data_IF_427656005273
#
_entry.id   IF_427656005273
#
_cell.length_a   1.000
_cell.length_b   1.000
_cell.length_c   1.000
_cell.angle_alpha   90.00
_cell.angle_beta   90.00
_cell.angle_gamma   90.00
#
_symmetry.space_group_name_H-M   'P 1'
#
loop_
_entity.id
_entity.type
_entity.pdbx_description
1 polymer ?
#
# COMPACT_ATOMS: atom_id res chain seq x y z
N UNK A 1 -4.06 -8.91 27.19
CA UNK A 1 -4.82 -10.14 26.26
C UNK A 1 -5.10 -9.16 25.02
N UNK A 2 -5.38 -9.64 23.65
CA UNK A 2 -5.36 -8.84 22.17
C UNK A 2 -6.82 -9.09 22.26
N UNK A 3 -7.65 -7.83 21.88
CA UNK A 3 -9.03 -8.21 21.61
C UNK A 3 -9.50 -9.04 19.88
N UNK A 4 -10.76 -9.01 20.22
CA UNK A 4 -11.45 -9.74 18.39
C UNK A 4 -11.17 -8.77 17.46
N UNK A 5 -11.74 -7.32 18.16
CA UNK A 5 -11.66 -6.35 17.70
C UNK A 5 -10.30 -5.33 16.95
N UNK A 6 -9.12 -5.87 17.40
CA UNK A 6 -7.91 -5.08 17.22
C UNK A 6 -7.46 -6.30 16.38
N UNK A 7 -7.66 -8.02 15.87
CA UNK A 7 -7.39 -8.35 15.14
C UNK A 7 -8.24 -8.38 13.91
N UNK A 8 -9.54 -7.73 13.82
CA UNK A 8 -9.90 -7.25 12.24
C UNK A 8 -9.18 -5.86 12.05
N UNK A 9 -9.07 -4.97 13.14
CA UNK A 9 -8.55 -3.37 13.00
C UNK A 9 -7.42 -3.71 12.17
N UNK A 10 -6.20 -4.69 12.42
CA UNK A 10 -4.76 -5.22 11.50
C UNK A 10 -5.13 -5.60 10.72
N UNK A 11 -6.66 -6.69 10.41
CA UNK A 11 -7.03 -7.08 8.49
C UNK A 11 -7.24 -6.24 7.97
N UNK A 12 -7.92 -4.93 8.41
CA UNK A 12 -8.34 -4.19 7.31
C UNK A 12 -7.66 -3.50 6.87
N UNK A 13 -6.12 -3.31 7.50
CA UNK A 13 -4.71 -2.72 6.90
C UNK A 13 -4.21 -3.49 5.88
N UNK A 14 -3.79 -4.52 5.92
CA UNK A 14 -4.00 -5.38 4.47
C UNK A 14 -4.98 -6.19 3.52
N UNK A 15 -6.09 -5.49 4.07
CA UNK A 15 -7.40 -5.79 2.92
C UNK A 15 -7.50 -4.61 2.19
N UNK A 16 -7.01 -3.22 2.67
CA UNK A 16 -6.70 -1.83 2.05
C UNK A 16 -5.53 -1.98 1.09
N UNK A 17 -4.53 -2.32 1.63
CA UNK A 17 -3.43 -2.36 0.93
C UNK A 17 -3.25 -3.43 0.07
N UNK A 18 -3.21 -4.55 0.36
CA UNK A 18 -2.59 -5.54 -0.67
C UNK A 18 -4.11 -6.39 -0.87
N UNK A 19 -5.06 -6.22 -0.31
CA UNK A 19 -6.66 -6.20 -0.89
C UNK A 19 -7.05 -5.50 -2.38
N UNK A 20 -7.11 -4.52 -2.19
CA UNK A 20 -7.92 -3.96 -2.88
C UNK A 20 -6.69 -3.07 -3.64
N UNK A 21 -5.82 -2.15 -3.09
CA UNK A 21 -4.86 -1.40 -3.66
C UNK A 21 -3.69 -1.93 -5.01
N UNK A 22 -3.11 -3.07 -4.07
CA UNK A 22 -2.06 -4.04 -4.84
C UNK A 22 -2.48 -4.63 -5.49
N UNK A 23 -4.17 -5.20 -5.81
CA UNK A 23 -4.73 -6.01 -6.62
C UNK A 23 -4.86 -4.68 -8.34
N UNK A 24 -5.54 -3.81 -7.65
CA UNK A 24 -6.02 -2.95 -8.60
C UNK A 24 -4.32 -2.35 -9.42
N UNK A 25 -3.15 -2.30 -8.73
CA UNK A 25 -2.40 -2.00 -9.42
C UNK A 25 -1.35 -2.72 -10.16
N UNK A 26 -1.70 -4.32 -9.88
CA UNK A 26 -0.88 -5.05 -10.22
C UNK A 26 -1.61 -5.64 -11.85
N UNK A 27 -2.91 -5.15 -11.97
CA UNK A 27 -3.95 -5.95 -12.79
C UNK A 27 -4.47 -4.49 -13.56
N UNK A 28 -5.32 -3.82 -12.86
CA UNK A 28 -6.06 -3.02 -13.12
C UNK A 28 -5.04 -1.91 -14.73
N UNK A 29 -4.25 -1.27 -13.33
CA UNK A 29 -2.81 -0.44 -13.77
C UNK A 29 -2.82 -0.71 -15.07
N UNK A 30 -2.11 -1.68 -15.36
CA UNK A 30 -1.37 -1.97 -16.79
C UNK A 30 -2.78 -2.07 -17.76
N UNK A 31 -3.71 -2.32 -17.33
CA UNK A 31 -4.73 -1.71 -18.35
C UNK A 31 -4.96 -0.65 -19.08
N UNK A 32 -5.74 -0.10 -17.64
CA UNK A 32 -6.14 1.50 -17.28
C UNK A 32 -5.00 2.55 -18.54
N UNK A 33 -3.49 2.02 -18.02
CA UNK A 33 -2.95 3.34 -18.63
C UNK A 33 -2.65 2.73 -19.94
N UNK A 34 -2.44 1.65 -20.70
CA UNK A 34 -2.39 0.99 -22.38
C UNK A 34 -3.78 1.50 -22.57
N UNK A 35 -4.71 1.23 -22.23
CA UNK A 35 -6.05 1.20 -22.75
C UNK A 35 -7.18 2.20 -23.01
N UNK A 36 -6.78 2.84 -21.83
CA UNK A 36 -7.27 4.06 -21.52
C UNK A 36 -7.22 5.25 -21.50
N UNK A 37 -5.99 5.00 -20.62
CA UNK A 37 -5.07 6.71 -20.39
C UNK A 37 -4.10 6.87 -21.86
N UNK A 38 -3.48 5.77 -22.42
CA UNK A 38 -3.28 6.25 -23.92
C UNK A 38 -1.88 5.77 -23.86
N UNK A 39 -1.53 5.54 -22.38
CA UNK A 39 0.28 5.11 -22.62
C UNK A 39 0.69 3.71 -23.48
N UNK A 40 1.98 4.00 -23.98
CA UNK A 40 2.45 2.56 -24.69
C UNK A 40 2.51 1.87 -24.02
N UNK A 41 2.89 0.66 -24.33
CA UNK A 41 3.37 -1.00 -23.13
C UNK A 41 4.80 -0.33 -22.59
N UNK A 42 5.36 0.14 -23.20
CA UNK A 42 7.08 0.41 -23.11
C UNK A 42 6.70 1.43 -21.74
N UNK A 43 6.39 2.36 -22.36
CA UNK A 43 6.12 3.74 -21.21
C UNK A 43 5.56 2.95 -20.07
N UNK A 44 4.48 2.14 -19.78
CA UNK A 44 3.93 1.70 -18.86
C UNK A 44 4.68 0.52 -18.41
N UNK A 45 5.40 -0.42 -18.78
CA UNK A 45 6.38 -1.24 -18.28
C UNK A 45 7.93 -0.52 -18.09
N UNK A 46 8.39 0.37 -18.41
CA UNK A 46 9.21 1.66 -17.91
C UNK A 46 8.52 1.96 -16.35
N UNK A 47 7.43 2.65 -16.25
CA UNK A 47 6.94 2.93 -15.73
C UNK A 47 6.85 2.83 -13.79
N UNK A 48 6.47 1.16 -14.42
CA UNK A 48 6.20 -0.04 -13.13
C UNK A 48 7.68 -0.54 -13.18
N UNK A 49 8.74 -0.78 -13.49
CA UNK A 49 10.11 -0.64 -13.58
C UNK A 49 11.01 0.29 -12.61
N UNK A 50 10.58 1.59 -12.45
CA UNK A 50 10.76 2.81 -12.44
C UNK A 50 10.17 3.05 -10.79
N UNK A 51 9.13 2.72 -10.84
CA UNK A 51 8.51 2.07 -9.61
C UNK A 51 8.73 1.45 -8.43
N UNK A 52 9.67 0.51 -9.19
CA UNK A 52 10.17 -0.84 -8.24
C UNK A 52 11.77 -0.55 -8.04
N UNK A 53 12.35 0.35 -8.66
CA UNK A 53 13.10 0.39 -8.11
C UNK A 53 13.54 1.89 -6.79
N UNK A 54 12.35 2.42 -6.78
CA UNK A 54 11.98 3.46 -5.69
C UNK A 54 11.68 2.76 -4.79
N UNK A 55 11.04 1.68 -4.61
CA UNK A 55 10.46 1.14 -3.42
C UNK A 55 11.84 0.61 -3.10
N UNK A 56 12.82 0.22 -3.67
CA UNK A 56 14.21 -0.40 -3.27
C UNK A 56 14.84 0.41 -2.02
N UNK A 57 14.59 2.13 -2.76
CA UNK A 57 15.11 2.65 -1.93
C UNK A 57 14.40 3.38 -1.06
N UNK A 58 13.44 3.52 -0.61
CA UNK A 58 12.11 4.23 -0.03
C UNK A 58 11.55 3.23 1.21
N UNK A 59 11.47 2.53 1.09
CA UNK A 59 11.44 1.20 1.72
C UNK A 59 11.95 1.22 3.29
N UNK A 60 13.47 1.19 2.95
CA UNK A 60 14.59 1.12 4.08
C UNK A 60 14.37 2.21 4.78
N UNK A 61 14.53 3.58 4.30
CA UNK A 61 14.30 5.08 4.55
C UNK A 61 13.34 5.25 5.27
N UNK A 62 11.99 4.65 4.72
CA UNK A 62 10.60 5.00 5.39
C UNK A 62 10.83 4.31 7.09
N UNK A 63 11.08 2.72 7.03
CA UNK A 63 11.31 1.73 7.96
C UNK A 63 11.99 2.91 9.28
N UNK A 64 13.03 3.15 8.65
CA UNK A 64 14.04 4.35 9.55
C UNK A 64 13.46 5.53 10.12
N UNK A 65 12.77 6.09 9.29
CA UNK A 65 11.46 7.51 9.70
C UNK A 65 10.74 6.99 10.88
N UNK A 66 9.91 5.64 10.21
CA UNK A 66 8.87 5.05 11.14
C UNK A 66 9.06 4.98 12.51
N UNK A 67 10.41 4.31 12.77
CA UNK A 67 11.16 3.64 14.00
C UNK A 67 11.07 4.87 14.87
N UNK A 68 11.78 5.51 14.36
CA UNK A 68 11.93 7.05 15.05
C UNK A 68 10.55 8.13 15.42
N UNK A 69 9.63 7.71 15.00
CA UNK A 69 8.24 8.67 15.38
C UNK A 69 8.17 8.61 16.38
N UNK A 70 7.89 9.81 16.95
CA UNK A 70 6.97 9.56 18.47
C UNK A 70 5.81 10.41 18.68
N UNK A 71 4.84 10.08 18.95
CA UNK A 71 3.27 10.78 18.83
C UNK A 71 2.30 10.39 20.14
N UNK A 72 1.42 11.09 19.86
CA UNK A 72 0.39 10.34 20.92
C UNK A 72 -0.19 9.33 20.64
N UNK A 73 -0.55 8.54 19.40
CA UNK A 73 -0.82 7.65 18.90
C UNK A 73 0.24 5.78 19.29
N UNK A 74 1.21 6.47 19.21
CA UNK A 74 2.76 5.65 18.89
C UNK A 74 3.98 5.73 18.40
N UNK A 75 3.94 4.84 17.61
CA UNK A 75 4.98 5.27 16.75
C UNK A 75 4.66 4.89 14.97
N UNK A 76 3.51 3.56 14.99
CA UNK A 76 3.72 3.26 13.91
C UNK A 76 2.37 3.46 13.34
N UNK A 77 1.52 3.69 14.41
CA UNK A 77 -0.49 4.04 14.15
C UNK A 77 -0.15 5.62 13.21
N UNK A 78 0.74 6.36 13.69
CA UNK A 78 0.36 7.45 13.52
C UNK A 78 0.42 7.60 11.79
N UNK A 79 1.30 6.62 11.10
CA UNK A 79 1.27 6.48 9.56
C UNK A 79 0.41 6.13 8.88
N UNK A 80 -0.54 5.22 9.27
CA UNK A 80 -1.86 4.74 9.15
C UNK A 80 -3.08 6.11 9.16
N UNK A 81 -2.87 6.58 10.70
CA UNK A 81 -4.37 7.61 10.64
C UNK A 81 -4.17 8.82 9.32
N UNK A 82 -2.84 9.45 9.82
CA UNK A 82 -2.37 10.49 8.98
C UNK A 82 -2.25 10.20 7.69
N UNK A 83 -1.64 8.95 7.05
CA UNK A 83 -1.50 8.39 5.52
C UNK A 83 -2.60 8.12 5.27
N UNK A 84 -3.72 7.56 5.70
CA UNK A 84 -4.96 6.99 5.07
C UNK A 84 -5.78 8.49 4.02
N UNK A 85 -5.84 9.57 4.09
CA UNK A 85 -6.50 10.28 3.26
C UNK A 85 -5.81 10.04 1.93
N UNK A 86 -4.31 10.78 1.87
CA UNK A 86 -3.75 11.00 1.11
C UNK A 86 -3.07 9.70 0.39
N UNK A 87 -3.17 8.24 0.88
CA UNK A 87 -3.71 7.36 0.37
C UNK A 87 -4.65 7.19 -0.63
N UNK A 88 -5.88 7.64 -0.19
CA UNK A 88 -7.07 7.24 -0.79
C UNK A 88 -7.17 8.44 -1.61
N UNK A 89 -7.24 9.35 -1.64
CA UNK A 89 -7.07 10.61 -3.18
C UNK A 89 -6.16 10.46 -4.16
N UNK A 90 -4.52 10.05 -3.69
CA UNK A 90 -3.79 9.71 -4.85
C UNK A 90 -3.90 8.44 -5.78
N UNK A 91 -4.72 7.44 -4.73
CA UNK A 91 -5.16 6.21 -5.66
C UNK A 91 -6.17 6.53 -6.22
N UNK A 92 -7.60 7.42 -5.89
CA UNK A 92 -8.21 7.96 -6.61
C UNK A 92 -8.01 8.82 -7.77
N UNK A 93 -7.10 9.60 -7.79
CA UNK A 93 -6.33 10.21 -8.96
C UNK A 93 -5.53 9.74 -9.56
N UNK A 94 -4.86 8.83 -9.56
CA UNK A 94 -4.22 7.62 -10.55
C UNK A 94 -4.91 6.96 -11.33
N UNK A 95 -6.26 7.14 -11.25
CA UNK A 95 -7.51 6.56 -12.24
C UNK A 95 -8.07 7.15 -12.87
N UNK A 96 -7.71 8.49 -12.60
CA UNK A 96 -8.41 9.81 -13.14
C UNK A 96 -7.53 10.10 -14.79
N UNK A 97 -8.06 10.31 -15.77
CA UNK A 97 -7.80 10.67 -16.94
C UNK A 97 -7.78 12.04 -17.06
N UNK A 98 -6.86 12.84 -17.43
CA UNK A 98 -6.71 14.44 -17.41
C UNK A 98 -6.94 14.32 -19.03
N UNK A 99 -7.09 15.62 -18.94
CA UNK A 99 -7.31 16.01 -21.14
C UNK A 99 -6.27 16.67 -20.99
N UNK A 100 -4.83 15.90 -21.22
CA UNK A 100 -3.84 16.56 -21.41
C UNK A 100 -3.18 15.96 -22.66
N UNK A 101 -2.41 16.93 -23.64
CA UNK A 101 -1.58 16.47 -24.75
C UNK A 101 -0.54 15.29 -23.59
N UNK A 102 -0.09 14.46 -24.98
CA UNK A 102 0.39 13.11 -24.69
C UNK A 102 1.65 13.47 -23.54
N UNK A 103 2.51 14.40 -23.74
CA UNK A 103 3.44 14.63 -22.98
C UNK A 103 3.10 14.83 -21.39
N UNK A 104 1.53 15.62 -21.35
CA UNK A 104 1.48 15.87 -19.88
C UNK A 104 0.85 14.69 -19.46
N UNK A 105 0.32 13.74 -20.01
CA UNK A 105 -0.62 12.48 -19.68
C UNK A 105 0.89 11.39 -19.12
N UNK A 106 1.68 12.14 -19.95
CA UNK A 106 2.83 11.05 -19.19
C UNK A 106 3.61 11.36 -17.88
N UNK A 107 4.31 12.75 -17.65
CA UNK A 107 4.21 13.53 -16.43
C UNK A 107 3.36 13.06 -15.53
N UNK A 108 1.54 13.29 -15.48
CA UNK A 108 0.72 12.96 -14.82
C UNK A 108 0.77 12.12 -14.34
N UNK A 109 1.39 10.38 -15.07
CA UNK A 109 1.42 9.30 -14.93
C UNK A 109 2.40 9.22 -14.06
N UNK A 110 3.54 9.60 -14.38
CA UNK A 110 4.97 9.30 -13.75
C UNK A 110 5.09 10.31 -12.32
N UNK A 111 4.26 10.73 -12.08
CA UNK A 111 4.20 12.14 -10.96
C UNK A 111 3.13 11.08 -10.10
N UNK A 112 2.17 10.71 -10.56
CA UNK A 112 1.28 10.17 -9.30
C UNK A 112 1.50 8.78 -8.83
N UNK A 113 2.00 7.64 -10.18
CA UNK A 113 2.29 6.69 -9.54
C UNK A 113 3.30 6.71 -8.47
N UNK A 114 4.64 7.55 -8.76
CA UNK A 114 5.39 7.56 -7.68
C UNK A 114 5.31 7.96 -6.56
N UNK A 115 4.31 9.22 -6.21
CA UNK A 115 3.73 9.99 -5.26
C UNK A 115 2.81 9.08 -4.74
N UNK A 116 2.23 7.30 -5.34
CA UNK A 116 1.32 6.54 -4.99
C UNK A 116 2.53 5.49 -3.87
N UNK A 117 3.35 5.11 -4.30
CA UNK A 117 4.08 4.61 -4.39
C UNK A 117 4.99 5.06 -3.29
N UNK A 118 5.16 6.36 -2.72
CA UNK A 118 6.13 6.72 -1.92
C UNK A 118 4.97 6.57 -0.66
N UNK A 119 3.55 7.26 -0.75
CA UNK A 119 2.35 7.16 0.19
C UNK A 119 2.07 5.74 0.81
N UNK A 120 2.03 4.85 -0.15
CA UNK A 120 1.88 3.17 -0.25
C UNK A 120 3.11 2.74 0.50
N UNK A 121 4.29 3.34 0.36
CA UNK A 121 5.43 2.58 1.26
C UNK A 121 5.06 3.05 2.91
N UNK A 122 4.82 4.60 2.78
CA UNK A 122 4.73 5.27 4.60
C UNK A 122 3.38 4.76 4.81
N UNK A 123 2.99 4.14 4.47
CA UNK A 123 1.69 3.05 4.98
C UNK A 123 2.26 2.28 4.79
N UNK A 124 2.40 0.79 4.68
CA UNK A 124 2.41 -0.33 4.43
C UNK A 124 3.63 -0.83 5.35
N UNK A 125 4.98 0.16 5.27
CA UNK A 125 5.81 -0.40 5.82
C UNK A 125 5.57 0.09 7.66
N UNK A 126 4.94 1.16 8.16
CA UNK A 126 5.02 1.09 9.23
C UNK A 126 3.74 -0.16 9.94
N UNK A 127 2.66 -0.47 9.03
CA UNK A 127 2.03 -1.59 9.23
C UNK A 127 2.25 -2.59 8.89
N UNK A 128 3.56 -3.30 8.48
CA UNK A 128 4.29 -4.68 8.70
C UNK A 128 5.00 -4.60 10.41
N UNK A 129 5.53 -3.54 10.80
CA UNK A 129 6.35 -3.05 11.86
C UNK A 129 5.48 -3.06 12.91
N UNK A 130 4.05 -2.46 12.78
CA UNK A 130 2.70 -2.50 14.17
C UNK A 130 3.00 -3.58 15.01
N UNK A 131 2.59 -4.68 13.84
CA UNK A 131 2.60 -6.13 14.69
C UNK A 131 3.48 -6.65 16.07
N UNK A 132 4.60 -5.96 15.54
CA UNK A 132 6.09 -6.25 16.64
C UNK A 132 5.56 -5.20 17.82
N UNK A 133 5.13 -4.41 18.06
CA UNK A 133 4.95 -3.73 19.48
C UNK A 133 3.35 -3.94 19.57
N UNK A 134 2.76 -4.70 19.46
CA UNK A 134 1.24 -4.62 19.47
C UNK A 134 0.85 -6.21 20.65
N UNK A 135 1.87 -7.13 20.33
CA UNK A 135 1.96 -8.25 21.17
C UNK A 135 3.60 -8.76 21.10
N UNK A 136 4.27 -9.57 21.67
CA UNK A 136 5.04 -10.57 21.95
C UNK A 136 4.87 -12.07 22.07
N UNK A 137 3.59 -11.85 22.12
CA UNK A 137 2.91 -13.67 22.20
C UNK A 137 2.82 -14.30 20.87
N UNK A 138 3.61 -15.23 20.56
CA UNK A 138 3.76 -15.99 19.10
C UNK A 138 2.33 -16.50 18.90
N UNK A 139 1.71 -16.91 19.59
CA UNK A 139 0.24 -17.63 19.54
C UNK A 139 -0.77 -16.05 18.52
N UNK A 140 -0.28 -15.15 19.46
CA UNK A 140 -1.43 -13.92 19.11
C UNK A 140 -1.21 -13.11 17.75
N UNK A 141 0.56 -13.24 17.61
CA UNK A 141 0.96 -13.03 15.94
C UNK A 141 0.63 -13.94 14.93
N UNK A 142 0.71 -14.92 15.43
CA UNK A 142 0.31 -16.43 14.41
C UNK A 142 -1.24 -15.68 14.23
N UNK A 143 -2.12 -15.99 14.94
CA UNK A 143 -3.29 -15.03 14.68
C UNK A 143 -4.20 -13.82 14.05
N UNK A 144 -2.94 -12.67 14.06
CA UNK A 144 -3.27 -11.83 13.72
C UNK A 144 -2.65 -12.01 12.13
N UNK A 145 -1.39 -12.71 12.07
CA UNK A 145 -1.20 -13.04 10.57
C UNK A 145 -2.16 -13.54 9.78
N UNK A 146 -2.82 -14.69 10.41
CA UNK A 146 -3.90 -15.37 9.94
C UNK A 146 -5.61 -14.43 9.31
N UNK A 147 -5.67 -13.48 10.34
CA UNK A 147 -6.49 -12.86 10.28
C UNK A 147 -6.24 -11.79 8.87
N UNK A 148 -4.96 -10.91 9.30
CA UNK A 148 -4.77 -9.99 8.13
C UNK A 148 -4.31 -11.19 6.36
N UNK A 149 -3.91 -12.34 6.11
CA UNK A 149 -4.39 -13.29 4.95
C UNK A 149 -5.66 -13.18 4.53
N UNK A 150 -6.27 -13.49 5.82
CA UNK A 150 -7.74 -13.83 5.01
C UNK A 150 -8.49 -12.33 4.86
N UNK A 151 -8.24 -11.32 5.46
CA UNK A 151 -8.50 -10.20 5.11
C UNK A 151 -8.04 -9.57 3.59
N UNK A 152 -6.60 -9.66 3.24
CA UNK A 152 -6.21 -9.40 2.15
C UNK A 152 -6.63 -10.52 0.98
N UNK A 153 -6.70 -11.62 1.06
CA UNK A 153 -7.32 -12.08 0.16
C UNK A 153 -8.65 -12.03 -0.65
N UNK A 154 -9.60 -12.18 1.00
CA UNK A 154 -11.18 -11.91 0.66
C UNK A 154 -11.54 -10.53 -0.36
N UNK A 155 -10.72 -9.49 0.55
CA UNK A 155 -10.65 -8.20 -0.29
C UNK A 155 -10.10 -8.50 -1.83
N UNK A 156 -9.09 -8.88 -1.80
CA UNK A 156 -8.70 -8.86 -3.48
C UNK A 156 -10.06 -9.54 -4.34
N UNK A 157 -9.93 -11.01 -3.94
CA UNK A 157 -11.16 -11.23 -4.73
C UNK A 157 -12.13 -10.93 -4.73
N UNK A 158 -12.61 -9.84 -4.04
CA UNK A 158 -14.10 -8.43 -3.87
C UNK A 158 -14.02 -7.99 -4.97
N UNK A 159 -12.64 -7.41 -4.96
CA UNK A 159 -12.00 -6.05 -5.72
C UNK A 159 -11.88 -6.72 -7.21
N UNK A 160 -11.43 -7.98 -7.26
CA UNK A 160 -11.28 -8.25 -8.49
C UNK A 160 -12.56 -8.56 -9.61
N UNK A 161 -13.44 -9.48 -8.74
CA UNK A 161 -14.35 -9.73 -9.34
C UNK A 161 -15.83 -8.92 -9.11
N UNK A 162 -15.59 -8.17 -8.50
CA UNK A 162 -17.10 -6.91 -8.32
C UNK A 162 -16.15 -5.90 -9.58
N UNK A 163 -15.03 -5.84 -10.06
CA UNK A 163 -14.44 -4.39 -10.45
C UNK A 163 -14.91 -4.36 -11.71
N UNK A 164 -15.51 -5.28 -12.73
CA UNK A 164 -15.35 -5.51 -14.17
C UNK A 164 -17.55 -4.73 -13.88
N UNK A 165 -18.31 -5.53 -13.24
CA UNK A 165 -19.58 -5.56 -12.89
C UNK A 165 -19.94 -3.97 -12.48
N UNK A 166 -19.08 -3.27 -11.36
CA UNK A 166 -18.98 -1.99 -11.02
C UNK A 166 -19.15 -1.57 -12.42
N UNK A 167 -18.13 -1.95 -12.96
CA UNK A 167 -17.75 -0.80 -14.47
C UNK A 167 -19.02 -0.78 -15.46
N UNK A 168 -19.60 -1.70 -15.58
CA UNK A 168 -21.04 -1.29 -15.96
C UNK A 168 -21.87 -1.11 -15.87
N UNK A 169 -22.26 -0.80 -13.66
CA UNK A 169 -23.21 -0.03 -13.40
C UNK A 169 -22.91 1.43 -13.33
N UNK A 170 -21.60 1.87 -13.50
CA UNK A 170 -21.40 3.19 -13.24
C UNK A 170 -21.24 3.61 -14.93
N UNK A 171 -21.46 2.72 -15.86
CA UNK A 171 -21.77 3.03 -17.56
C UNK A 171 -20.58 4.22 -17.92
N UNK A 172 -21.20 5.32 -18.94
CA UNK A 172 -20.59 6.01 -19.69
C UNK A 172 -19.46 5.78 -20.39
N UNK A 173 -18.00 6.57 -20.50
CA UNK A 173 -16.78 6.40 -20.86
C UNK A 173 -15.82 5.57 -20.18
N UNK A 174 -15.31 4.84 -20.67
CA UNK A 174 -14.08 3.82 -19.99
C UNK A 174 -13.71 4.51 -18.76
N UNK A 175 -12.84 5.79 -19.53
CA UNK A 175 -12.21 7.15 -18.60
C UNK A 175 -13.17 7.22 -16.87
N UNK A 176 -14.37 7.35 -17.45
CA UNK A 176 -15.23 7.66 -16.45
C UNK A 176 -15.21 6.68 -15.42
N UNK A 177 -15.69 5.78 -15.95
CA UNK A 177 -15.73 4.25 -14.79
C UNK A 177 -14.54 4.31 -14.48
N UNK A 178 -13.65 4.26 -14.74
CA UNK A 178 -12.53 4.41 -13.71
C UNK A 178 -11.88 5.28 -12.81
N UNK A 179 -12.55 6.14 -12.82
CA UNK A 179 -12.61 7.70 -12.14
C UNK A 179 -13.45 7.56 -11.44
N UNK A 180 -14.72 7.12 -11.38
CA UNK A 180 -15.26 6.75 -10.24
C UNK A 180 -15.16 5.24 -9.59
N UNK A 181 -14.74 4.76 -10.19
CA UNK A 181 -14.50 3.31 -9.26
C UNK A 181 -12.95 3.43 -8.66
N UNK A 182 -12.01 4.21 -8.97
CA UNK A 182 -10.86 4.82 -8.26
C UNK A 182 -11.37 5.82 -7.14
N UNK A 183 -11.98 6.22 -7.21
CA UNK A 183 -12.61 7.40 -6.16
C UNK A 183 -13.12 6.72 -4.95
N UNK A 184 -14.45 5.59 -5.25
CA UNK A 184 -15.12 4.63 -4.68
C UNK A 184 -14.16 3.67 -3.90
N UNK A 185 -13.19 2.67 -4.48
CA UNK A 185 -11.88 2.54 -3.91
C UNK A 185 -10.79 2.82 -3.35
N UNK A 186 -10.52 4.38 -3.75
CA UNK A 186 -9.90 5.11 -2.85
C UNK A 186 -10.41 5.24 -1.18
N UNK A 187 -11.97 5.73 -1.58
CA UNK A 187 -12.87 6.05 -0.20
C UNK A 187 -12.34 5.33 0.87
N UNK A 188 -12.52 4.07 0.12
CA UNK A 188 -12.67 2.33 0.72
C UNK A 188 -11.55 2.16 1.83
N UNK A 189 -10.34 2.18 0.78
CA UNK A 189 -9.20 1.87 0.86
C UNK A 189 -8.77 2.94 2.23
N UNK A 190 -9.12 4.30 1.98
CA UNK A 190 -8.46 5.15 3.09
C UNK A 190 -9.39 5.22 4.24
N UNK A 191 -11.04 4.36 4.09
CA UNK A 191 -11.38 4.15 5.39
C UNK A 191 -11.11 3.26 6.47
N UNK A 192 -10.31 1.73 5.57
CA UNK A 192 -10.04 0.71 6.10
C UNK A 192 -8.73 1.08 6.97
N UNK A 193 -7.54 1.41 5.59
CA UNK A 193 -6.46 2.06 6.82
C UNK A 193 -6.49 3.00 7.53
N UNK A 194 -7.23 3.96 7.74
CA UNK A 194 -7.82 4.71 9.04
C UNK A 194 -8.17 3.91 9.99
N UNK A 195 -9.40 2.88 9.87
CA UNK A 195 -9.81 1.98 11.20
C UNK A 195 -8.75 1.10 11.56
N UNK A 196 -7.54 0.34 10.61
CA UNK A 196 -6.57 0.12 10.92
C UNK A 196 -5.71 0.55 12.30
N UNK A 197 -5.36 1.57 11.68
CA UNK A 197 -4.88 2.68 12.86
C UNK A 197 -5.53 3.19 14.19
N UNK A 198 -6.81 2.98 14.10
CA UNK A 198 -7.40 3.38 14.86
C UNK A 198 -8.19 2.33 15.95
N UNK A 199 -8.47 0.98 15.40
CA UNK A 199 -9.03 0.09 16.40
C UNK A 199 -7.86 -1.19 17.06
N UNK A 200 -6.05 -0.72 16.27
CA UNK A 200 -5.08 -1.17 16.82
C UNK A 200 -4.66 -0.34 18.08
N UNK A 201 -3.92 -1.36 18.85
CA UNK A 201 -3.18 -0.34 20.08
C UNK A 201 -1.47 -0.78 19.80
N UNK A 202 -0.46 -0.11 20.04
CA UNK A 202 0.83 -0.45 20.54
C UNK A 202 1.17 -0.53 21.68
N UNK A 203 1.16 -2.11 22.39
CA UNK A 203 1.61 -2.00 23.86
C UNK A 203 2.63 -2.36 24.14
N UNK A 204 3.88 -2.63 23.51
CA UNK A 204 5.40 -2.62 23.29
C UNK A 204 6.07 -1.61 22.56
N UNK A 205 7.69 -0.92 23.04
CA UNK A 205 8.13 -0.24 23.02
C UNK A 205 8.63 -0.47 21.59
N UNK A 206 9.07 -0.39 20.04
CA UNK A 206 9.73 -0.80 19.43
C UNK A 206 11.24 -0.67 20.17
N UNK A 207 12.14 -2.12 19.55
CA UNK A 207 13.05 -2.23 19.58
C UNK A 207 13.96 -0.87 18.89
N UNK A 208 14.94 -0.13 19.51
CA UNK A 208 15.45 1.20 19.31
C UNK A 208 16.43 0.58 18.19
N UNK A 209 16.30 0.78 16.93
CA UNK A 209 16.90 0.74 15.91
C UNK A 209 18.19 1.13 16.12
N UNK A 210 19.23 0.46 15.94
CA UNK A 210 20.25 1.78 15.79
C UNK A 210 20.60 2.26 14.82
N UNK A 211 21.80 3.01 14.91
CA UNK A 211 21.59 4.38 14.05
C UNK A 211 21.67 3.69 12.28
N UNK A 212 20.69 4.15 11.57
CA UNK A 212 20.99 3.75 10.05
C UNK A 212 22.56 3.61 9.31
N UNK A 213 22.31 2.48 9.32
CA UNK A 213 23.66 1.74 8.32
C UNK A 213 23.28 1.32 7.10
N UNK A 214 24.20 1.09 6.30
CA UNK A 214 24.35 0.26 5.05
C UNK A 214 25.01 -0.88 5.32
N UNK A 215 25.32 -1.00 6.56
CA UNK A 215 26.30 -2.44 6.85
C UNK A 215 25.74 -3.46 6.59
N UNK A 216 24.57 -3.44 7.04
CA UNK A 216 23.66 -4.52 7.42
C UNK A 216 23.26 -5.24 5.44
N UNK A 217 23.35 -4.55 5.22
CA UNK A 217 22.63 -4.73 3.66
C UNK A 217 24.08 -5.38 2.51
N UNK A 218 25.44 -4.44 2.82
CA UNK A 218 26.32 -4.77 2.27
C UNK A 218 27.10 -6.39 3.23
N UNK A 219 26.32 -6.59 4.18
CA UNK A 219 26.61 -8.02 5.17
C UNK A 219 25.77 -9.48 4.22
N UNK A 220 24.71 -8.74 3.93
CA UNK A 220 23.72 -9.42 3.42
C UNK A 220 24.26 -10.02 1.94
N UNK A 221 24.32 -9.03 1.35
CA UNK A 221 24.95 -9.18 0.07
C UNK A 221 26.92 -10.31 -0.16
N UNK A 222 27.36 -10.24 0.92
CA UNK A 222 28.29 -11.67 1.10
C UNK A 222 27.77 -12.65 1.68
N UNK A 223 26.50 -12.58 2.19
CA UNK A 223 25.94 -13.93 2.28
C UNK A 223 25.45 -15.24 1.50
N UNK A 224 26.41 -15.73 1.00
CA UNK A 224 26.17 -16.74 0.22
C UNK A 224 25.05 -17.70 0.24
N UNK A 225 24.71 -18.08 1.09
CA UNK A 225 22.97 -19.07 1.04
C UNK A 225 21.99 -17.85 0.56
N UNK A 226 21.82 -16.34 1.27
CA UNK A 226 20.82 -15.06 0.36
C UNK A 226 20.83 -15.16 -0.75
N UNK A 227 22.06 -15.05 -1.40
CA UNK A 227 22.15 -14.68 -2.64
C UNK A 227 21.86 -15.77 -3.92
N UNK A 228 21.78 -17.53 -2.78
CA UNK A 228 21.11 -18.55 -4.00
C UNK A 228 19.67 -18.80 -3.25
N UNK A 229 19.23 -17.83 -2.58
CA UNK A 229 17.32 -18.17 -2.49
C UNK A 229 16.72 -16.55 -2.92
N UNK A 230 17.60 -15.54 -3.45
CA UNK A 230 16.72 -14.72 -4.58
C UNK A 230 16.91 -15.09 -5.77
#
# INVERSE_FOLDING_TARGET
>A
MVTLKEKIGYALGDAAAGGITWKVMSIAFPLFFTNVFGLTVADTATLMLVARLFDVVTDPIMGSIADRTRSRWGTYRPWLIYGAIPFGLIFALLLYTPDFGMTGKRIYAYTLYLLMMAIYTAVNVPYGSLLGVMTDDDNEKNQFSSYRMVGAYAMGFITLLSFPYLQKMVGGSEAHQYAVLGAGLGIVAAAMTLACGLLTKERLKPVRAEKFSLRPFADLLKNKPWIYLT
#
